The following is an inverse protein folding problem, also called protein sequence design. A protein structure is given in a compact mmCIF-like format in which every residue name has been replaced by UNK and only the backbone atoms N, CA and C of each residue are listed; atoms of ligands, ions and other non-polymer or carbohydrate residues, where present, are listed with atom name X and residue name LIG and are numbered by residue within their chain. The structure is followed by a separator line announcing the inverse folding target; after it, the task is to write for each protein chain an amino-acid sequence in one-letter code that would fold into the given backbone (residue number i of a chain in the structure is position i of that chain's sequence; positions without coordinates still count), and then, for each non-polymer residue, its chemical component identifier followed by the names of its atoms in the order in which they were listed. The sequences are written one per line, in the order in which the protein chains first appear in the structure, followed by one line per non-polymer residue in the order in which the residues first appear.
data_IF_930106726584
#
_entry.id   IF_930106726584
#
_cell.length_a   1.000
_cell.length_b   1.000
_cell.length_c   1.000
_cell.angle_alpha   90.00
_cell.angle_beta   90.00
_cell.angle_gamma   90.00
#
_symmetry.space_group_name_H-M   'P 1'
#
loop_
_entity.id
_entity.type
_entity.pdbx_description
1 polymer ?
#
# COMPACT_ATOMS: atom_id res chain seq x y z
N UNK A 1 -7.58 -21.63 -3.80
CA UNK A 1 -8.88 -21.25 -3.00
C UNK A 1 -9.25 -19.63 -3.85
N UNK A 2 -10.30 -20.49 -4.84
CA UNK A 2 -10.36 -19.23 -5.68
C UNK A 2 -11.60 -17.35 -4.92
N UNK A 3 -10.71 -16.58 -5.15
CA UNK A 3 -10.73 -15.35 -4.58
C UNK A 3 -11.46 -14.89 -5.08
N UNK A 4 -12.68 -14.34 -4.02
CA UNK A 4 -14.12 -13.61 -4.23
C UNK A 4 -14.05 -12.08 -3.94
N UNK A 5 -15.10 -11.93 -4.36
CA UNK A 5 -15.66 -10.45 -3.96
C UNK A 5 -15.37 -10.16 -2.35
N UNK A 6 -15.07 -10.87 -0.98
CA UNK A 6 -14.64 -10.73 -0.33
C UNK A 6 -13.22 -10.51 0.01
N UNK A 7 -12.84 -11.12 -0.89
CA UNK A 7 -11.05 -10.95 -0.78
C UNK A 7 -10.49 -10.00 -1.44
N UNK A 8 -11.26 -9.15 -2.59
CA UNK A 8 -11.17 -8.03 -3.60
C UNK A 8 -11.29 -6.72 -2.20
N UNK A 9 -12.75 -6.60 -1.61
CA UNK A 9 -12.87 -5.85 -0.64
C UNK A 9 -12.10 -6.03 0.52
N UNK A 10 -11.58 -7.10 1.17
CA UNK A 10 -10.56 -7.15 2.18
C UNK A 10 -9.17 -6.89 1.69
N UNK A 11 -8.83 -6.70 0.36
CA UNK A 11 -7.46 -6.03 -0.10
C UNK A 11 -7.82 -4.60 -0.18
N UNK A 12 -9.04 -3.86 -0.84
CA UNK A 12 -9.40 -2.51 -0.93
C UNK A 12 -9.27 -1.86 0.47
N UNK A 13 -9.93 -2.49 1.80
CA UNK A 13 -10.00 -2.12 2.82
C UNK A 13 -8.13 -2.27 3.83
N UNK A 14 -7.70 -3.13 3.72
CA UNK A 14 -6.37 -3.56 3.88
C UNK A 14 -5.46 -1.67 3.80
N UNK A 15 -5.65 -1.35 2.40
CA UNK A 15 -4.82 -0.31 2.07
C UNK A 15 -5.76 0.97 2.19
N UNK A 16 -6.87 0.75 1.96
CA UNK A 16 -7.69 2.69 2.07
C UNK A 16 -7.56 2.90 3.44
N UNK A 17 -8.01 1.92 4.39
CA UNK A 17 -8.61 1.77 5.76
C UNK A 17 -7.38 1.10 6.69
N UNK A 18 -6.70 0.26 6.37
CA UNK A 18 -5.74 -0.10 7.41
C UNK A 18 -4.58 0.42 7.54
N UNK A 19 -4.10 0.23 6.64
CA UNK A 19 -2.78 0.99 6.09
C UNK A 19 -2.80 2.92 6.33
N UNK A 20 -3.56 3.27 6.11
CA UNK A 20 -3.88 4.38 5.92
C UNK A 20 -4.31 5.03 7.29
N UNK A 21 -4.80 4.45 8.34
CA UNK A 21 -5.24 4.94 9.39
C UNK A 21 -3.76 5.07 10.82
N UNK A 22 -4.82 5.60 11.22
CA UNK A 22 -3.94 6.54 12.61
C UNK A 22 -3.74 4.74 13.70
N UNK A 23 -4.07 4.47 13.62
CA UNK A 23 -3.67 2.69 14.61
C UNK A 23 -2.41 2.32 13.83
N UNK A 24 -1.50 1.58 14.29
CA UNK A 24 -0.30 1.04 13.68
C UNK A 24 -0.85 -0.50 13.90
N UNK A 25 -1.75 -0.95 14.36
CA UNK A 25 -2.59 -2.47 14.35
C UNK A 25 -3.67 -2.30 13.68
N UNK A 26 -4.49 -1.00 12.28
CA UNK A 26 -5.29 -1.10 11.41
C UNK A 26 -5.25 -1.99 10.69
N UNK A 27 -3.76 -2.11 10.28
CA UNK A 27 -3.79 -3.20 9.15
C UNK A 27 -3.96 -4.73 9.56
N UNK A 28 -3.94 -5.05 10.59
CA UNK A 28 -3.94 -6.35 10.71
C UNK A 28 -5.48 -7.20 10.92
N UNK A 29 -6.52 -6.43 11.17
CA UNK A 29 -7.84 -6.54 10.90
C UNK A 29 -7.94 -7.47 9.52
N UNK A 30 -7.36 -7.05 8.55
CA UNK A 30 -7.35 -7.52 7.37
C UNK A 30 -6.07 -8.78 7.58
N UNK A 31 -5.18 -9.72 8.04
CA UNK A 31 -4.69 -10.34 8.40
C UNK A 31 -4.88 -11.94 9.07
N UNK A 32 -4.49 -12.45 8.59
CA UNK A 32 -4.18 -13.43 9.81
C UNK A 32 -3.42 -13.53 10.47
N UNK A 33 -3.50 -14.51 11.77
CA UNK A 33 -2.32 -13.79 12.86
C UNK A 33 -1.44 -14.09 12.87
N UNK A 34 -0.87 -15.09 11.67
CA UNK A 34 0.74 -15.72 11.52
C UNK A 34 0.82 -15.49 10.13
N UNK A 35 0.38 -14.15 9.53
CA UNK A 35 0.40 -13.54 8.23
C UNK A 35 2.38 -12.77 8.36
N UNK A 36 2.36 -13.06 6.80
CA UNK A 36 4.17 -12.97 6.31
C UNK A 36 3.92 -11.75 5.40
N UNK A 37 4.68 -10.65 6.41
CA UNK A 37 4.90 -9.57 5.15
C UNK A 37 6.37 -9.56 4.62
N UNK A 38 6.95 -9.01 3.15
CA UNK A 38 8.25 -8.93 2.65
C UNK A 38 8.12 -7.85 1.77
N UNK A 39 9.20 -7.01 2.23
CA UNK A 39 9.52 -5.85 1.29
C UNK A 39 10.49 -5.88 0.12
N UNK A 40 10.46 -6.86 -0.59
CA UNK A 40 11.53 -7.34 -1.46
C UNK A 40 12.47 -6.39 -2.38
N UNK A 41 12.20 -4.96 -2.66
CA UNK A 41 12.70 -3.43 -2.93
C UNK A 41 13.56 -3.05 -1.73
N UNK A 42 13.28 -3.26 -0.99
CA UNK A 42 14.68 -2.95 0.07
C UNK A 42 15.76 -3.47 0.54
N UNK A 43 17.12 -2.69 0.00
CA UNK A 43 18.31 -2.81 -0.25
C UNK A 43 18.87 -4.14 1.00
N UNK A 44 18.25 -4.12 2.26
CA UNK A 44 18.50 -4.79 3.52
C UNK A 44 18.11 -5.68 3.48
N UNK A 45 17.94 -6.49 2.49
CA UNK A 45 17.40 -8.19 1.80
C UNK A 45 16.25 -8.24 2.87
N UNK A 46 15.54 -9.23 2.28
CA UNK A 46 14.10 -10.02 2.97
C UNK A 46 14.21 -10.65 3.99
N UNK A 47 14.14 -9.82 5.02
CA UNK A 47 13.35 -10.84 6.33
C UNK A 47 12.26 -10.59 6.00
N UNK A 48 11.50 -11.67 6.18
CA UNK A 48 10.11 -12.05 6.14
C UNK A 48 9.76 -11.19 7.32
N UNK A 49 8.84 -10.33 7.72
CA UNK A 49 8.35 -10.26 8.78
C UNK A 49 6.99 -11.11 8.99
N UNK A 50 7.05 -11.85 10.51
CA UNK A 50 6.06 -12.76 10.81
C UNK A 50 4.79 -12.09 11.86
N UNK A 51 3.58 -11.88 11.34
CA UNK A 51 2.76 -11.46 12.66
C UNK A 51 2.65 -9.97 13.03
N UNK A 52 1.61 -9.89 13.73
CA UNK A 52 0.70 -8.49 14.05
C UNK A 52 1.74 -7.92 14.58
N UNK A 53 2.15 -8.56 15.79
CA UNK A 53 3.01 -7.05 16.17
C UNK A 53 4.16 -6.54 15.61
N UNK A 54 5.21 -7.45 14.72
CA UNK A 54 6.38 -7.35 14.56
C UNK A 54 5.71 -6.20 13.09
N UNK A 55 4.89 -6.39 12.47
CA UNK A 55 4.22 -5.97 11.10
C UNK A 55 3.77 -3.85 12.38
N UNK A 56 3.28 -3.93 13.02
CA UNK A 56 2.48 -2.63 13.89
C UNK A 56 4.17 -2.16 14.13
N UNK A 57 5.04 -2.67 14.95
CA UNK A 57 6.42 -2.19 14.86
C UNK A 57 6.88 -1.80 13.84
N UNK A 58 7.37 -2.73 12.87
CA UNK A 58 7.70 -1.89 11.73
C UNK A 58 7.22 -0.80 11.32
N UNK A 59 5.96 -0.36 11.40
CA UNK A 59 5.00 0.69 10.26
C UNK A 59 4.44 1.65 11.55
N UNK A 60 4.86 1.37 13.15
CA UNK A 60 4.25 2.29 13.63
C UNK A 60 4.76 3.95 13.84
N UNK A 61 6.00 4.09 13.09
CA UNK A 61 6.62 5.63 12.98
C UNK A 61 5.58 5.90 11.99
N UNK A 62 5.30 5.76 11.13
CA UNK A 62 4.19 6.24 9.85
C UNK A 62 2.67 6.46 10.39
N UNK A 63 1.85 5.53 11.11
CA UNK A 63 0.94 5.53 11.79
C UNK A 63 0.05 7.36 11.81
N UNK A 64 -0.91 7.29 10.89
CA UNK A 64 -1.52 8.63 11.20
C UNK A 64 -0.45 9.82 10.36
N UNK A 65 0.64 9.41 9.98
CA UNK A 65 0.78 9.97 8.33
C UNK A 65 1.32 9.34 7.19
N UNK A 66 0.54 8.39 7.04
CA UNK A 66 0.79 7.95 6.00
C UNK A 66 -0.82 7.50 5.08
N UNK A 67 -0.45 8.06 4.12
CA UNK A 67 -2.05 7.16 3.06
C UNK A 67 -1.92 6.62 2.11
N UNK A 68 -2.51 5.15 1.36
CA UNK A 68 -1.87 4.17 0.94
C UNK A 68 -3.40 3.99 -0.11
N UNK A 69 -3.96 5.31 -1.05
CA UNK A 69 -5.12 4.75 -2.06
C UNK A 69 -4.63 3.88 -2.27
N UNK A 70 -5.61 2.90 -2.87
CA UNK A 70 -5.68 2.17 -3.73
C UNK A 70 -5.89 2.31 -5.54
N UNK A 71 -4.75 1.87 -6.36
CA UNK A 71 -5.38 3.03 -7.55
C UNK A 71 -5.81 1.74 -8.01
N UNK A 72 -5.49 0.36 -8.58
CA UNK A 72 -6.22 -0.88 -9.13
C UNK A 72 -6.35 -2.29 -8.31
N UNK A 73 -6.97 -2.98 -8.66
CA UNK A 73 -7.08 -4.36 -8.02
C UNK A 73 -6.75 -5.38 -9.27
N UNK A 74 -5.86 -6.38 -9.24
CA UNK A 74 -5.69 -7.09 -10.45
C UNK A 74 -6.41 -8.56 -9.47
N UNK A 75 -6.83 -10.07 -10.12
CA UNK A 75 -6.67 -10.58 -9.47
C UNK A 75 -5.68 -11.71 -10.63
N UNK A 76 -4.78 -12.00 -9.66
CA UNK A 76 -3.99 -13.51 -10.78
C UNK A 76 -4.57 -14.32 -11.52
N UNK A 77 -3.74 -14.72 -12.21
CA UNK A 77 -3.98 -15.77 -13.51
C UNK A 77 -4.56 -16.93 -12.72
N UNK A 78 -3.93 -17.21 -11.54
CA UNK A 78 -3.66 -18.53 -10.84
C UNK A 78 -5.28 -18.50 -9.56
N UNK A 79 -6.10 -17.62 -9.79
CA UNK A 79 -7.24 -17.23 -9.23
C UNK A 79 -6.80 -17.09 -7.25
N UNK A 80 -6.06 -17.60 -7.59
CA UNK A 80 -5.78 -17.65 -5.95
C UNK A 80 -4.79 -16.39 -5.24
N UNK A 81 -4.39 -15.35 -6.04
CA UNK A 81 -4.06 -14.25 -5.24
C UNK A 81 -4.40 -12.81 -5.83
N UNK A 82 -4.42 -11.81 -5.22
CA UNK A 82 -4.30 -10.33 -5.77
C UNK A 82 -3.33 -9.50 -5.93
N UNK A 83 -2.97 -8.85 -7.02
CA UNK A 83 -2.10 -7.60 -7.05
C UNK A 83 -2.75 -6.53 -6.93
N UNK A 84 -2.68 -5.58 -5.86
CA UNK A 84 -3.08 -3.85 -5.19
C UNK A 84 -2.11 -3.38 -5.85
N UNK A 85 -2.58 -2.21 -6.96
CA UNK A 85 -1.39 -1.56 -6.95
C UNK A 85 -1.84 0.05 -5.95
N UNK A 86 -0.88 0.55 -6.03
CA UNK A 86 -1.41 1.67 -4.59
C UNK A 86 -0.33 2.79 -4.99
N UNK A 87 -0.54 3.95 -4.77
CA UNK A 87 0.39 5.13 -4.50
C UNK A 87 0.45 5.32 -2.61
N UNK A 88 1.70 5.87 -2.14
CA UNK A 88 1.91 6.15 -0.88
C UNK A 88 2.14 7.49 -0.89
N UNK A 89 1.65 8.21 0.27
CA UNK A 89 1.94 9.22 0.91
C UNK A 89 2.18 9.10 1.96
N UNK A 90 3.50 10.37 2.61
CA UNK A 90 3.89 9.89 3.86
C UNK A 90 4.05 11.42 4.05
N UNK A 91 2.83 12.37 5.51
CA UNK A 91 2.91 13.57 5.44
C UNK A 91 4.68 13.54 5.86
N UNK A 92 5.59 14.90 5.54
CA UNK A 92 6.23 15.18 6.34
C UNK A 92 6.00 16.20 7.63
N UNK A 93 6.43 15.71 8.95
CA UNK A 93 6.46 16.75 9.74
C UNK A 93 7.51 17.34 10.27
N UNK A 94 8.84 16.94 9.63
CA UNK A 94 10.10 18.34 10.25
C UNK A 94 11.08 18.36 8.80
N UNK A 95 11.94 19.74 8.87
CA UNK A 95 12.58 19.98 8.46
C UNK A 95 11.95 21.08 7.03
N UNK A 96 12.72 21.45 6.11
CA UNK A 96 12.49 22.73 4.77
C UNK A 96 10.93 22.39 4.14
N UNK A 97 10.76 20.91 3.95
CA UNK A 97 9.04 20.40 3.62
C UNK A 97 8.52 20.35 4.42
N UNK A 98 8.40 20.58 5.66
CA UNK A 98 7.16 20.27 6.76
C UNK A 98 5.58 20.60 6.34
N UNK A 99 5.12 19.94 6.07
CA UNK A 99 3.26 19.92 5.54
C UNK A 99 3.17 19.13 4.43
N UNK A 100 4.47 18.79 3.60
CA UNK A 100 4.21 18.57 2.56
C UNK A 100 3.80 16.71 2.34
N UNK A 101 4.34 16.25 1.46
CA UNK A 101 3.98 14.96 1.09
C UNK A 101 4.89 14.14 0.67
N UNK A 102 5.69 13.19 1.14
CA UNK A 102 6.49 12.62 0.43
C UNK A 102 5.78 11.44 -0.52
N UNK A 103 5.85 11.01 -1.42
CA UNK A 103 5.01 10.55 -2.34
C UNK A 103 5.69 9.07 -3.29
N UNK A 104 5.13 8.62 -3.97
CA UNK A 104 5.71 7.17 -4.35
C UNK A 104 4.83 6.41 -4.89
N UNK A 105 4.93 4.99 -5.94
CA UNK A 105 4.11 4.12 -6.29
C UNK A 105 4.71 2.58 -5.60
N UNK A 106 3.97 2.09 -5.72
CA UNK A 106 4.32 0.36 -5.90
C UNK A 106 3.14 -0.94 -5.62
N UNK A 107 3.28 -2.08 -5.46
CA UNK A 107 2.59 -2.66 -6.05
C UNK A 107 2.15 -4.00 -4.44
N UNK A 108 1.50 -4.56 -3.99
CA UNK A 108 1.05 -5.92 -3.50
C UNK A 108 0.54 -7.16 -3.87
N UNK A 109 1.43 -7.95 -3.76
CA UNK A 109 0.68 -9.48 -4.15
C UNK A 109 0.68 -9.85 -2.69
N UNK A 110 -0.77 -10.29 -2.84
CA UNK A 110 -1.49 -10.72 -2.03
C UNK A 110 -2.14 -12.29 -1.87
N UNK A 111 -1.67 -13.17 -0.70
CA UNK A 111 -2.38 -14.45 -1.04
C UNK A 111 -3.17 -14.26 0.55
N UNK A 112 -4.61 -15.24 0.05
CA UNK A 112 -5.56 -15.30 1.30
C UNK A 112 -5.85 -16.70 1.84
N UNK A 113 -6.03 -16.17 3.21
CA UNK A 113 -6.65 -17.86 3.91
C UNK A 113 -8.09 -17.36 4.62
N UNK A 114 -9.26 -17.80 4.58
CA UNK A 114 -10.19 -18.11 5.36
C UNK A 114 -11.07 -15.90 5.18
N UNK A 115 -10.45 -15.54 3.96
CA UNK A 115 -11.05 -14.10 3.43
C UNK A 115 -9.94 -13.13 4.30
N UNK A 116 -8.68 -13.85 4.89
CA UNK A 116 -7.95 -12.31 5.39
C UNK A 116 -6.28 -12.72 4.55
N UNK A 117 -5.67 -11.66 4.53
CA UNK A 117 -4.62 -11.62 3.85
C UNK A 117 -3.27 -12.76 4.79
N UNK A 118 -2.76 -13.73 4.24
CA UNK A 118 -2.04 -14.71 4.99
C UNK A 118 -0.84 -14.30 4.14
N UNK A 119 -0.38 -13.85 3.24
CA UNK A 119 0.82 -13.15 2.79
C UNK A 119 0.60 -12.11 1.57
N UNK A 120 1.67 -10.91 2.35
CA UNK A 120 2.16 -9.65 2.00
C UNK A 120 2.85 -9.71 0.97
N UNK A 121 3.39 -9.35 -0.32
CA UNK A 121 4.54 -9.41 -0.78
C UNK A 121 4.70 -7.73 -1.71
N UNK A 122 5.52 -7.00 -0.79
CA UNK A 122 5.55 -5.78 -1.48
C UNK A 122 6.70 -5.15 -2.61
N UNK A 123 6.14 -4.01 -3.40
CA UNK A 123 7.19 -4.20 -4.21
C UNK A 123 7.23 -2.56 -4.42
N UNK A 124 7.50 -2.20 -3.35
CA UNK A 124 7.84 -0.31 -3.26
C UNK A 124 8.96 0.40 -4.26
N UNK A 125 8.66 1.06 -4.96
CA UNK A 125 9.57 1.36 -5.86
C UNK A 125 10.77 2.95 -5.41
N UNK A 126 10.62 2.72 -3.75
CA UNK A 126 11.49 3.91 -2.94
C UNK A 126 10.16 5.34 -3.35
N UNK A 127 10.83 6.64 -2.64
CA UNK A 127 10.10 7.84 -2.55
C UNK A 127 10.76 8.55 -4.22
N UNK A 128 9.65 8.83 -4.76
CA UNK A 128 9.90 9.41 -6.15
C UNK A 128 9.57 10.52 -6.12
N UNK A 129 8.61 11.35 -5.26
CA UNK A 129 8.34 12.80 -5.50
C UNK A 129 8.10 13.72 -3.90
N UNK A 130 7.37 14.71 -4.31
CA UNK A 130 6.77 15.45 -3.36
C UNK A 130 5.17 15.90 -3.54
N UNK A 131 4.33 16.17 -2.72
CA UNK A 131 2.97 17.16 -3.67
C UNK A 131 2.57 17.97 -2.47
N UNK A 132 1.83 18.99 -2.39
CA UNK A 132 0.98 19.44 -1.11
C UNK A 132 0.27 19.30 -0.83
N UNK A 133 -1.09 18.55 -1.78
CA UNK A 133 -2.07 17.95 -1.74
C UNK A 133 -2.02 16.30 -2.04
N UNK A 134 -1.72 15.22 -0.75
CA UNK A 134 -1.97 13.94 -1.57
C UNK A 134 -3.64 13.71 -2.07
N UNK A 135 -4.57 14.54 -1.96
CA UNK A 135 -6.04 13.66 -2.21
C UNK A 135 -5.95 14.44 -3.80
N UNK A 136 -6.05 15.85 -3.80
CA UNK A 136 -5.73 16.34 -5.39
C UNK A 136 -5.15 15.84 -5.86
N UNK A 137 -3.36 15.28 -5.89
CA UNK A 137 -2.98 14.68 -6.88
C UNK A 137 -3.14 13.46 -6.79
N UNK A 138 -3.65 12.82 -5.88
CA UNK A 138 -4.21 11.00 -6.19
C UNK A 138 -5.91 10.92 -6.98
N UNK A 139 -6.20 12.17 -6.98
CA UNK A 139 -7.58 12.15 -7.73
C UNK A 139 -6.99 12.45 -9.48
N UNK A 140 -6.14 13.46 -9.37
CA UNK A 140 -5.65 13.77 -10.94
C UNK A 140 -5.15 12.33 -11.60
N UNK A 141 -4.68 11.56 -10.63
CA UNK A 141 -3.86 10.30 -11.03
C UNK A 141 -5.20 9.11 -11.28
N UNK A 142 -6.21 9.31 -11.07
CA UNK A 142 -7.65 8.57 -11.06
C UNK A 142 -8.39 9.40 -12.23
N UNK A 143 -8.25 10.27 -12.36
CA UNK A 143 -8.60 11.12 -13.56
C UNK A 143 -7.89 10.36 -15.31
N UNK A 144 -6.84 9.73 -14.80
CA UNK A 144 -6.00 9.16 -15.90
C UNK A 144 -6.81 7.83 -16.23
N UNK A 145 -6.82 7.61 -17.82
CA UNK A 145 -7.37 6.38 -18.49
C UNK A 145 -6.46 5.17 -17.59
N UNK A 146 -7.22 4.16 -17.49
CA UNK A 146 -6.34 2.98 -16.49
C UNK A 146 -5.20 2.05 -17.20
N UNK A 147 -4.82 2.05 -18.50
CA UNK A 147 -3.71 2.16 -19.12
C UNK A 147 -2.80 3.14 -19.07
N UNK A 148 -2.79 4.28 -18.33
CA UNK A 148 -1.82 5.76 -17.97
C UNK A 148 -2.08 5.34 -16.32
N UNK A 149 -2.88 4.81 -15.70
CA UNK A 149 -2.22 4.54 -14.24
C UNK A 149 -1.44 3.64 -14.19
N UNK A 150 -0.32 3.52 -13.25
CA UNK A 150 1.07 2.66 -13.40
C UNK A 150 2.12 3.01 -14.44
N UNK A 151 1.44 3.53 -15.59
CA UNK A 151 2.30 3.54 -16.74
C UNK A 151 3.04 5.39 -16.78
N UNK A 152 2.55 6.31 -15.54
CA UNK A 152 3.06 7.68 -15.15
C UNK A 152 4.01 7.08 -13.89
N UNK A 153 4.80 7.64 -14.39
CA UNK A 153 5.93 8.02 -13.07
C UNK A 153 5.40 8.47 -11.40
N UNK A 154 5.55 8.11 -10.59
CA UNK A 154 5.39 8.40 -9.14
C UNK A 154 5.59 10.13 -9.41
N UNK A 155 6.61 10.81 -10.10
CA UNK A 155 6.78 11.88 -10.55
C UNK A 155 6.17 12.95 -11.27
N UNK A 156 5.06 12.08 -11.69
CA UNK A 156 4.01 12.59 -12.39
C UNK A 156 3.06 13.62 -11.57
N UNK A 157 3.06 15.04 -11.96
CA UNK A 157 2.18 15.83 -11.56
C UNK A 157 1.12 16.51 -12.62
N UNK A 158 -0.52 16.94 -12.64
CA UNK A 158 -0.72 17.43 -13.53
C UNK A 158 -0.40 18.85 -13.91
N UNK A 159 -0.44 18.86 -14.68
CA UNK A 159 -0.22 20.59 -15.43
C UNK A 159 -1.23 21.63 -15.42
#
# INVERSE_FOLDING_TARGET
MAITQREIDCARDLFNIGWSGDDPYGPTRYMTEDVQMRDIAMKAGPEAITGHEAIANRWRHVAGRMRLPVEDVFVGVDGDSIVVQWFVYVKIVEGEHAGRWDMGEGNSLLYFRDGLVSLEVDFWHGRQGKCDDWEAHFAARQALGKARRGGVSGFWVPE
#
